data_IF_824243762700
#
_entry.id   IF_824243762700
#
_cell.length_a   1.000
_cell.length_b   1.000
_cell.length_c   1.000
_cell.angle_alpha   90.00
_cell.angle_beta   90.00
_cell.angle_gamma   90.00
#
_symmetry.space_group_name_H-M   'P 1'
#
loop_
_entity.id
_entity.type
_entity.pdbx_description
1 polymer ?
#
# COMPACT_ATOMS: atom_id res chain seq x y z
N UNK A 1 -7.98 35.09 19.79
CA UNK A 1 -8.98 34.21 19.72
C UNK A 1 -9.18 33.01 20.97
N UNK A 2 -9.44 32.74 22.20
CA UNK A 2 -9.20 31.68 23.24
C UNK A 2 -9.65 30.77 22.53
N UNK A 3 -10.65 30.15 21.41
CA UNK A 3 -11.31 29.23 20.78
C UNK A 3 -9.52 28.37 20.26
N UNK A 4 -8.80 29.20 19.51
CA UNK A 4 -8.33 29.07 18.32
C UNK A 4 -7.28 28.08 19.23
N UNK A 5 -6.32 29.52 20.04
CA UNK A 5 -5.45 29.09 21.18
C UNK A 5 -5.94 27.74 21.78
N UNK A 6 -6.67 27.36 22.38
CA UNK A 6 -7.40 26.05 23.08
C UNK A 6 -7.24 24.79 22.06
N UNK A 7 -7.54 25.41 20.97
CA UNK A 7 -7.38 24.04 19.50
C UNK A 7 -5.91 23.50 19.57
N UNK A 8 -5.48 24.57 19.32
CA UNK A 8 -3.64 24.69 19.03
C UNK A 8 -3.09 24.04 19.80
N UNK A 9 -3.68 24.10 21.37
CA UNK A 9 -2.68 23.72 22.57
C UNK A 9 -3.34 22.17 22.85
N UNK A 10 -5.02 21.52 22.13
CA UNK A 10 -5.62 20.37 22.34
C UNK A 10 -4.31 19.30 21.12
N UNK A 11 -4.13 20.07 19.81
CA UNK A 11 -3.35 19.51 18.57
C UNK A 11 -2.01 19.05 19.30
N UNK A 12 -1.25 20.47 19.43
CA UNK A 12 0.14 19.93 20.24
C UNK A 12 0.37 18.97 21.45
N UNK A 13 -0.65 18.34 22.32
CA UNK A 13 -0.70 17.73 23.15
C UNK A 13 -1.58 16.32 22.95
N UNK A 14 -2.03 16.41 21.64
CA UNK A 14 -2.69 14.94 21.09
C UNK A 14 -2.00 13.61 21.50
N UNK A 15 -0.62 14.04 21.58
CA UNK A 15 0.33 12.37 21.14
C UNK A 15 0.69 12.09 22.81
N UNK A 16 0.29 12.89 23.59
CA UNK A 16 0.99 12.66 25.46
C UNK A 16 -0.06 11.59 25.92
N UNK A 17 -1.30 12.33 25.22
CA UNK A 17 -2.57 11.63 25.69
C UNK A 17 -3.38 10.88 24.84
N UNK A 18 -2.24 10.16 24.12
CA UNK A 18 -2.49 8.88 22.84
C UNK A 18 -2.50 7.08 23.46
N UNK A 19 -3.83 6.40 23.49
CA UNK A 19 -4.03 4.97 24.09
C UNK A 19 -4.02 4.67 23.17
N UNK A 20 -3.65 3.05 23.27
CA UNK A 20 -3.96 2.02 21.79
C UNK A 20 -5.30 1.47 22.16
N UNK A 21 -6.53 2.19 21.96
CA UNK A 21 -7.82 1.56 22.11
C UNK A 21 -7.72 0.82 20.76
N UNK A 22 -8.81 -0.55 20.68
CA UNK A 22 -8.92 -1.31 20.28
C UNK A 22 -8.88 -0.80 18.56
N UNK A 23 -10.36 0.11 18.35
CA UNK A 23 -10.08 1.23 16.90
C UNK A 23 -8.79 1.79 16.49
N UNK A 24 -8.26 2.95 17.52
CA UNK A 24 -6.97 3.25 17.25
C UNK A 24 -6.18 2.18 16.75
N UNK A 25 -5.59 1.42 17.65
CA UNK A 25 -4.56 -0.27 17.06
C UNK A 25 -5.39 -0.73 15.73
N UNK A 26 -6.43 -0.87 15.04
CA UNK A 26 -6.48 -1.30 14.18
C UNK A 26 -6.43 -0.33 12.83
N UNK A 27 -6.60 1.04 13.07
CA UNK A 27 -6.35 1.81 12.42
C UNK A 27 -5.00 2.43 12.25
N UNK A 28 -3.84 2.21 13.16
CA UNK A 28 -2.70 2.00 12.75
C UNK A 28 -2.25 1.20 12.44
N UNK A 29 -2.97 -0.38 12.70
CA UNK A 29 -2.62 -2.17 12.17
C UNK A 29 -2.78 -1.60 10.57
N UNK A 30 -3.74 -1.13 10.10
CA UNK A 30 -4.42 -1.06 8.91
C UNK A 30 -3.54 0.04 8.26
N UNK A 31 -3.46 0.92 8.77
CA UNK A 31 -2.46 2.36 8.11
C UNK A 31 -0.91 2.12 7.64
N UNK A 32 -0.54 1.51 8.55
CA UNK A 32 1.15 1.46 8.52
C UNK A 32 1.91 -0.08 8.43
N UNK A 33 0.97 -0.61 8.71
CA UNK A 33 1.65 -2.08 8.21
C UNK A 33 0.60 -2.44 7.14
N UNK A 34 -0.63 -2.73 7.05
CA UNK A 34 -1.37 -3.77 6.32
C UNK A 34 -1.19 -3.05 4.53
N UNK A 35 -1.68 -1.65 4.94
CA UNK A 35 -1.18 -0.87 3.69
C UNK A 35 -0.47 -0.81 2.87
N UNK A 36 0.85 -0.29 3.25
CA UNK A 36 2.28 -0.43 2.59
C UNK A 36 2.49 -1.78 2.44
N UNK A 37 2.13 -2.56 3.32
CA UNK A 37 2.86 -4.19 3.24
C UNK A 37 2.05 -4.60 1.83
N UNK A 38 0.46 -4.75 1.58
CA UNK A 38 -0.17 -4.84 0.47
C UNK A 38 0.77 -4.10 -0.81
N UNK A 39 0.88 -2.62 -0.66
CA UNK A 39 1.35 -2.08 -1.94
C UNK A 39 2.82 -3.20 -2.16
N UNK A 40 3.58 -2.73 -1.28
CA UNK A 40 5.02 -3.16 -1.18
C UNK A 40 5.05 -4.83 -2.07
N UNK A 41 4.25 -5.70 -1.31
CA UNK A 41 3.97 -6.94 -1.65
C UNK A 41 3.41 -7.12 -3.14
N UNK A 42 2.36 -6.33 -3.69
CA UNK A 42 1.86 -6.31 -5.39
C UNK A 42 3.40 -6.16 -5.88
N UNK A 43 3.76 -4.81 -5.58
CA UNK A 43 4.62 -4.18 -6.18
C UNK A 43 6.12 -4.89 -6.86
N UNK A 44 6.38 -5.77 -5.61
CA UNK A 44 7.44 -7.24 -5.88
C UNK A 44 7.25 -8.19 -6.59
N UNK A 45 5.74 -8.28 -6.47
CA UNK A 45 5.13 -9.69 -7.44
C UNK A 45 4.91 -8.70 -8.42
N UNK A 46 4.40 -8.17 -8.83
CA UNK A 46 4.73 -7.44 -10.34
C UNK A 46 5.43 -6.96 -10.80
N UNK A 47 6.76 -6.53 -10.09
CA UNK A 47 7.85 -6.13 -10.75
C UNK A 47 8.66 -7.40 -11.65
N UNK A 48 9.55 -6.97 -12.24
CA UNK A 48 9.86 -8.05 -13.33
C UNK A 48 8.82 -8.98 -14.28
N UNK A 49 7.85 -8.58 -14.33
CA UNK A 49 6.38 -9.82 -14.50
C UNK A 49 6.06 -9.67 -16.34
N UNK A 50 6.13 -8.45 -16.52
CA UNK A 50 5.60 -7.96 -17.55
C UNK A 50 7.36 -7.21 -18.23
N UNK A 51 6.96 -7.12 -19.65
CA UNK A 51 7.88 -6.36 -20.56
C UNK A 51 6.42 -6.14 -22.35
N UNK A 52 6.39 -5.00 -22.55
CA UNK A 52 5.44 -4.47 -22.83
C UNK A 52 6.14 -3.77 -24.63
N UNK A 53 7.64 -3.31 -24.18
CA UNK A 53 8.41 -2.73 -25.30
C UNK A 53 8.53 -3.75 -26.36
N UNK A 54 8.31 -2.53 -27.79
CA UNK A 54 7.87 -3.87 -28.66
C UNK A 54 7.10 -5.03 -29.19
N UNK A 55 6.39 -4.91 -28.13
CA UNK A 55 5.27 -5.99 -28.75
C UNK A 55 3.67 -5.61 -29.54
N UNK A 56 3.52 -6.95 -30.47
CA UNK A 56 2.39 -6.36 -31.26
C UNK A 56 0.99 -6.74 -30.83
N UNK A 57 0.05 -6.67 -31.53
CA UNK A 57 -1.18 -6.42 -30.84
C UNK A 57 -1.49 -8.21 -31.11
N UNK A 58 -2.11 -9.02 -29.84
CA UNK A 58 -2.07 -10.67 -29.64
C UNK A 58 -0.61 -11.10 -29.35
N UNK A 59 -0.05 -10.42 -28.85
CA UNK A 59 1.51 -11.02 -28.54
C UNK A 59 1.27 -10.69 -26.78
N UNK A 60 1.69 -12.10 -25.67
CA UNK A 60 2.23 -12.00 -24.40
C UNK A 60 3.00 -10.92 -23.97
N UNK A 61 2.49 -10.64 -23.12
CA UNK A 61 3.41 -9.62 -22.83
C UNK A 61 3.65 -9.79 -21.06
N UNK A 62 4.10 -11.44 -21.31
CA UNK A 62 4.72 -11.78 -19.89
C UNK A 62 6.57 -11.71 -20.47
N UNK A 63 7.33 -11.23 -19.03
CA UNK A 63 8.35 -11.35 -19.54
C UNK A 63 9.19 -12.82 -19.94
N UNK A 64 8.69 -13.67 -18.78
CA UNK A 64 9.32 -15.46 -19.03
C UNK A 64 7.83 -15.79 -19.62
N UNK A 65 8.56 -16.31 -21.37
CA UNK A 65 7.35 -17.16 -22.29
C UNK A 65 6.48 -18.13 -21.40
N UNK A 66 5.14 -18.42 -21.26
CA UNK A 66 4.54 -19.45 -20.67
C UNK A 66 4.81 -20.49 -22.09
N UNK A 67 5.41 -21.55 -20.65
CA UNK A 67 5.89 -23.05 -21.89
C UNK A 67 4.69 -23.63 -22.55
N UNK A 68 5.08 -23.74 -23.93
CA UNK A 68 3.78 -24.49 -24.95
C UNK A 68 3.59 -25.47 -24.41
N UNK A 69 3.30 -25.92 -23.67
CA UNK A 69 3.13 -27.55 -22.70
C UNK A 69 1.94 -27.65 -22.25
N UNK A 70 1.61 -26.41 -21.21
CA UNK A 70 0.32 -26.32 -20.63
C UNK A 70 -1.02 -25.74 -21.64
N UNK A 71 -0.66 -26.25 -22.86
CA UNK A 71 -2.00 -25.80 -23.91
C UNK A 71 -2.18 -26.91 -24.93
N UNK A 72 -2.45 -27.73 -24.39
CA UNK A 72 -2.77 -29.53 -24.67
C UNK A 72 -3.84 -29.88 -24.28
#
# INVERSE_FOLDING_TARGET
DPAIERWNHMRETVYQRFRFTPRATMQVLVGLVFFPGVIYWLARDQDLKWKWSGKLKNQSLSRVPLTAEESG
#
